data_IF_250520494223
#
_entry.id   IF_250520494223
#
_cell.length_a   1.000
_cell.length_b   1.000
_cell.length_c   1.000
_cell.angle_alpha   90.00
_cell.angle_beta   90.00
_cell.angle_gamma   90.00
#
_symmetry.space_group_name_H-M   'P 1'
#
loop_
_entity.id
_entity.type
_entity.pdbx_description
1 polymer ?
#
# COMPACT_ATOMS: atom_id res chain seq x y z
N UNK A 1 3.29 -1.15 31.75
CA UNK A 1 4.29 -0.87 30.00
C UNK A 1 2.97 -0.44 29.11
N UNK A 2 3.85 0.56 28.22
CA UNK A 2 3.48 1.11 26.81
C UNK A 2 4.00 0.99 26.01
N UNK A 3 3.27 0.39 24.58
CA UNK A 3 3.86 0.60 23.43
C UNK A 3 3.24 1.56 22.60
N UNK A 4 4.09 2.22 22.24
CA UNK A 4 4.20 3.45 21.09
C UNK A 4 4.66 3.75 20.35
N UNK A 5 3.72 3.46 19.01
CA UNK A 5 3.83 3.47 17.28
C UNK A 5 3.99 4.68 16.67
N UNK A 6 4.69 4.78 15.81
CA UNK A 6 4.76 5.96 15.44
C UNK A 6 4.87 5.50 13.32
N UNK A 7 4.23 6.21 12.70
CA UNK A 7 4.81 5.83 11.20
C UNK A 7 5.61 7.00 10.70
N UNK A 8 5.35 8.40 10.65
CA UNK A 8 6.26 9.49 10.06
C UNK A 8 7.60 10.06 11.24
N UNK A 9 8.11 10.29 10.78
CA UNK A 9 9.39 11.21 11.35
C UNK A 9 9.11 12.60 11.84
N UNK A 10 9.91 12.73 13.21
CA UNK A 10 9.12 14.77 13.33
C UNK A 10 8.86 15.31 12.34
N UNK A 11 9.76 15.34 11.23
CA UNK A 11 9.71 16.36 10.01
C UNK A 11 8.22 16.06 9.48
N UNK A 12 7.45 15.63 9.61
CA UNK A 12 5.78 14.76 8.93
C UNK A 12 5.12 15.52 9.76
N UNK A 13 5.16 15.12 11.13
CA UNK A 13 4.73 14.41 12.09
C UNK A 13 5.14 14.85 13.53
N UNK A 14 4.97 15.95 14.25
CA UNK A 14 5.80 15.81 15.76
C UNK A 14 5.12 14.47 17.01
N UNK A 15 5.78 14.52 17.59
CA UNK A 15 5.51 13.79 18.58
C UNK A 15 4.90 14.53 19.45
N UNK A 16 3.72 14.12 20.19
CA UNK A 16 2.67 15.02 21.09
C UNK A 16 2.43 14.23 22.20
N UNK A 17 2.84 12.98 22.16
CA UNK A 17 2.47 12.21 22.89
C UNK A 17 3.12 12.17 24.24
N UNK A 18 2.74 12.38 25.25
CA UNK A 18 3.59 12.40 26.58
C UNK A 18 3.06 11.06 27.23
N UNK A 19 3.45 10.07 27.86
CA UNK A 19 2.83 8.72 28.85
C UNK A 19 3.64 9.50 30.01
N UNK A 20 3.05 9.39 30.97
CA UNK A 20 3.19 10.17 32.39
C UNK A 20 2.98 9.04 33.60
N UNK A 21 2.16 7.83 32.63
CA UNK A 21 2.08 6.72 34.30
C UNK A 21 2.22 5.49 33.69
N UNK A 22 3.71 5.55 32.69
CA UNK A 22 3.40 4.31 32.84
C UNK A 22 5.56 3.67 33.48
N UNK A 23 5.48 2.29 33.60
CA UNK A 23 6.94 2.19 34.44
C UNK A 23 7.87 2.32 33.28
N UNK A 24 7.46 1.59 32.10
CA UNK A 24 7.95 1.57 30.79
C UNK A 24 7.78 2.01 29.60
N UNK A 25 8.21 2.79 28.68
CA UNK A 25 7.31 2.49 27.27
C UNK A 25 8.96 2.38 26.09
N UNK A 26 8.06 1.16 25.67
CA UNK A 26 8.80 1.11 24.21
C UNK A 26 8.30 1.66 22.66
N UNK A 27 9.05 2.29 22.48
CA UNK A 27 8.86 2.61 21.01
C UNK A 27 9.46 1.95 19.58
N UNK A 28 8.51 2.34 18.78
CA UNK A 28 8.45 1.11 17.62
C UNK A 28 7.42 2.01 16.34
N UNK A 29 7.91 1.75 15.15
CA UNK A 29 7.70 1.96 14.18
C UNK A 29 8.59 3.23 13.31
N UNK A 30 8.26 3.31 12.20
CA UNK A 30 9.05 4.15 11.07
C UNK A 30 9.58 5.09 11.68
N UNK A 31 8.41 6.03 12.34
CA UNK A 31 8.56 7.52 13.04
C UNK A 31 9.74 7.31 13.87
N UNK A 32 10.19 6.31 14.35
CA UNK A 32 11.29 6.60 15.25
C UNK A 32 12.32 6.21 15.12
N UNK A 33 12.71 5.56 13.57
CA UNK A 33 13.76 5.32 12.64
C UNK A 33 14.08 3.88 13.33
N UNK A 34 15.75 3.26 12.27
CA UNK A 34 15.69 2.07 12.33
C UNK A 34 15.86 1.24 13.62
N UNK A 35 15.77 2.23 14.72
CA UNK A 35 16.00 1.57 16.04
C UNK A 35 14.81 1.51 16.90
N UNK A 36 13.20 1.50 16.19
CA UNK A 36 12.48 1.38 16.57
C UNK A 36 11.94 -0.11 17.02
N UNK A 37 11.68 -0.73 18.32
CA UNK A 37 11.16 -2.41 18.49
C UNK A 37 10.00 -2.64 17.58
N UNK A 38 10.20 -4.03 17.19
CA UNK A 38 9.03 -4.40 16.77
C UNK A 38 7.98 -4.48 17.81
N UNK A 39 6.26 -4.97 17.51
CA UNK A 39 5.51 -5.60 18.79
C UNK A 39 5.85 -6.93 19.29
N UNK A 40 5.84 -7.57 20.60
CA UNK A 40 5.70 -8.63 20.88
C UNK A 40 4.38 -9.46 19.97
N UNK A 41 5.04 -10.50 19.51
CA UNK A 41 4.05 -11.15 18.54
C UNK A 41 2.52 -11.41 19.39
N UNK A 42 1.65 -11.66 20.42
CA UNK A 42 0.94 -11.27 21.36
C UNK A 42 0.10 -10.21 21.21
N UNK A 43 1.13 -8.83 21.21
CA UNK A 43 0.69 -7.72 20.98
C UNK A 43 -0.13 -7.40 19.40
N UNK A 44 1.05 -7.80 18.79
CA UNK A 44 0.90 -7.47 17.26
C UNK A 44 -0.49 -8.38 17.03
N UNK A 45 -0.81 -9.45 17.22
CA UNK A 45 -2.08 -10.76 16.78
C UNK A 45 -3.24 -9.71 16.94
N UNK A 46 -3.52 -8.81 18.49
CA UNK A 46 -4.42 -8.52 19.04
C UNK A 46 -5.16 -7.82 18.12
N UNK A 47 -6.57 -7.90 17.98
CA UNK A 47 -7.60 -6.87 17.28
C UNK A 47 -7.56 -5.45 17.59
N UNK A 48 -7.25 -4.66 16.54
CA UNK A 48 -7.70 -3.16 16.92
C UNK A 48 -8.67 -3.36 17.36
N UNK A 49 -8.55 -2.14 18.70
CA UNK A 49 -9.79 -1.76 19.46
C UNK A 49 -10.10 -0.17 18.05
N UNK A 50 -10.92 -0.38 17.31
CA UNK A 50 -11.56 0.66 16.25
C UNK A 50 -12.70 1.81 16.75
N UNK A 51 -13.45 1.20 18.48
CA UNK A 51 -14.19 2.26 18.79
C UNK A 51 -13.04 3.30 19.67
N UNK A 52 -11.77 3.28 19.22
CA UNK A 52 -11.17 4.58 19.60
C UNK A 52 -11.20 5.55 18.65
N UNK A 53 -11.69 4.95 17.72
CA UNK A 53 -12.00 5.63 16.22
C UNK A 53 -13.12 6.17 16.00
N UNK A 54 -14.10 6.55 16.69
CA UNK A 54 -15.50 6.62 16.08
C UNK A 54 -15.57 6.82 14.35
N UNK A 55 -14.79 7.66 14.00
CA UNK A 55 -14.85 8.54 12.31
C UNK A 55 -14.83 6.76 11.35
N UNK A 56 -14.36 6.40 11.96
CA UNK A 56 -13.37 4.77 10.84
C UNK A 56 -14.39 3.20 11.60
N UNK A 57 -15.82 3.45 12.26
CA UNK A 57 -15.90 2.16 12.92
C UNK A 57 -16.44 1.24 12.29
N UNK A 58 -16.59 1.21 10.65
CA UNK A 58 -16.93 0.24 9.49
C UNK A 58 -16.19 0.11 8.88
N UNK A 59 -14.55 0.35 8.98
CA UNK A 59 -13.72 0.09 8.43
C UNK A 59 -12.24 -0.68 9.24
N UNK A 60 -12.24 -1.84 8.85
CA UNK A 60 -10.77 -2.71 9.45
C UNK A 60 -9.63 -2.44 8.74
N UNK A 61 -8.47 -2.30 9.65
CA UNK A 61 -7.11 -2.17 8.66
C UNK A 61 -6.21 -3.33 9.21
N UNK A 62 -5.24 -3.37 8.20
CA UNK A 62 -4.73 -4.51 8.65
C UNK A 62 -3.57 -5.34 7.71
N UNK A 63 -2.83 -6.12 7.46
CA UNK A 63 -1.65 -6.59 7.30
C UNK A 63 -2.36 -8.46 6.96
N UNK A 64 -2.22 -8.95 5.82
CA UNK A 64 -2.22 -10.43 5.43
C UNK A 64 -1.03 -11.22 4.98
N UNK A 65 -0.13 -9.80 4.14
CA UNK A 65 1.23 -10.11 4.52
C UNK A 65 2.25 -8.89 4.41
N UNK A 66 3.87 -9.81 4.72
CA UNK A 66 4.76 -8.57 4.69
C UNK A 66 5.82 -8.63 3.99
N UNK A 67 6.77 -7.46 4.25
CA UNK A 67 7.80 -7.96 3.24
C UNK A 67 7.37 -7.75 1.39
N UNK A 68 8.87 -7.44 1.20
CA UNK A 68 8.57 -6.96 -0.49
C UNK A 68 10.17 -7.78 -1.77
N UNK A 69 10.06 -8.45 -2.45
CA UNK A 69 10.94 -9.18 -3.28
C UNK A 69 11.56 -7.93 -4.04
N UNK A 70 10.56 -6.68 -4.28
CA UNK A 70 11.39 -5.78 -5.20
C UNK A 70 12.80 -5.14 -4.82
N UNK A 71 13.09 -4.85 -3.38
CA UNK A 71 14.17 -4.45 -3.26
C UNK A 71 14.19 -3.10 -3.87
N UNK A 72 13.01 -1.98 -3.86
CA UNK A 72 13.52 -0.73 -4.48
C UNK A 72 14.17 0.42 -4.07
N UNK A 73 15.57 0.75 -4.72
CA UNK A 73 16.23 1.34 -3.44
C UNK A 73 15.72 3.07 -2.81
N UNK A 74 14.53 3.76 -3.26
CA UNK A 74 13.60 4.62 -2.69
C UNK A 74 12.73 3.94 -1.06
N UNK A 75 12.72 2.59 -1.29
CA UNK A 75 11.58 1.55 -0.65
C UNK A 75 12.43 1.33 0.71
N UNK A 76 11.68 1.63 1.67
CA UNK A 76 12.02 1.01 3.15
C UNK A 76 11.53 -0.54 3.30
N UNK A 77 10.55 -0.54 2.68
CA UNK A 77 9.97 -2.29 2.94
C UNK A 77 10.69 -3.06 3.18
N UNK A 78 11.75 -3.81 1.99
CA UNK A 78 12.71 -4.80 1.81
C UNK A 78 13.97 -4.69 3.22
N UNK A 79 14.39 -3.46 3.46
CA UNK A 79 15.01 -3.54 4.81
C UNK A 79 14.57 -3.78 6.31
N UNK A 80 13.47 -3.32 6.16
CA UNK A 80 12.59 -3.29 7.56
C UNK A 80 11.58 -4.70 7.27
N UNK A 81 11.17 -4.79 6.75
CA UNK A 81 9.75 -6.14 6.61
C UNK A 81 10.74 -7.05 5.99
N UNK A 82 11.80 -7.01 5.24
CA UNK A 82 12.37 -8.44 4.55
C UNK A 82 12.29 -8.68 3.01
N UNK A 83 13.17 -9.26 2.35
CA UNK A 83 12.81 -9.30 0.91
C UNK A 83 11.88 -10.32 0.48
N UNK A 84 10.92 -10.79 1.59
CA UNK A 84 10.03 -12.11 1.00
C UNK A 84 8.61 -11.73 1.69
N UNK A 85 7.36 -11.51 0.93
CA UNK A 85 6.27 -11.20 1.02
C UNK A 85 5.89 -12.71 1.63
N UNK A 86 5.73 -12.77 2.77
CA UNK A 86 5.16 -13.56 3.76
C UNK A 86 3.94 -13.65 4.27
N UNK A 87 3.30 -14.43 4.59
CA UNK A 87 1.71 -14.45 5.62
C UNK A 87 2.08 -14.24 6.91
N UNK A 88 1.25 -13.14 7.54
CA UNK A 88 1.59 -12.88 9.18
C UNK A 88 0.33 -12.83 9.52
N UNK A 89 -1.24 -12.79 9.03
CA UNK A 89 -2.30 -13.02 9.72
C UNK A 89 -3.21 -13.65 8.61
N UNK A 90 -4.49 -13.86 9.08
CA UNK A 90 -5.47 -14.53 8.35
C UNK A 90 -6.63 -13.33 8.97
N UNK A 91 -7.46 -12.88 7.69
CA UNK A 91 -8.16 -11.83 7.74
C UNK A 91 -9.24 -11.96 9.00
N UNK A 92 -9.48 -12.83 9.57
CA UNK A 92 -10.07 -12.82 11.26
C UNK A 92 -9.63 -12.45 12.18
N UNK A 93 -8.06 -12.30 12.05
CA UNK A 93 -7.01 -11.32 12.78
C UNK A 93 -7.64 -9.90 13.76
N UNK A 94 -8.15 -9.32 12.33
CA UNK A 94 -8.17 -7.47 12.25
C UNK A 94 -9.73 -7.29 11.63
N UNK A 95 -10.19 -8.18 11.03
CA UNK A 95 -11.71 -8.25 10.58
C UNK A 95 -12.72 -8.83 11.46
N UNK A 96 -14.07 -8.52 11.65
CA UNK A 96 -15.05 -9.31 12.55
C UNK A 96 -16.26 -8.90 11.78
N UNK A 97 -16.35 -8.08 10.48
CA UNK A 97 -18.05 -7.95 10.14
C UNK A 97 -17.96 -6.40 9.46
N UNK A 98 -16.59 -5.43 9.58
CA UNK A 98 -16.55 -4.22 9.16
C UNK A 98 -16.78 -3.89 7.82
N UNK A 99 -17.73 -2.79 7.35
CA UNK A 99 -18.14 -3.13 5.74
C UNK A 99 -16.81 -3.02 5.21
N UNK A 100 -15.84 -2.20 5.26
CA UNK A 100 -14.80 -1.57 4.52
C UNK A 100 -13.55 -2.34 5.08
N UNK A 101 -12.70 -3.37 4.37
CA UNK A 101 -11.26 -3.23 4.76
C UNK A 101 -10.17 -2.70 3.78
N UNK A 102 -9.14 -1.97 4.37
CA UNK A 102 -8.38 -0.99 4.04
C UNK A 102 -6.77 -2.48 4.45
N UNK A 103 -6.28 -2.78 3.25
CA UNK A 103 -5.40 -3.47 3.27
C UNK A 103 -3.56 -2.69 3.26
N UNK A 104 -3.20 -2.93 4.16
CA UNK A 104 -1.63 -1.92 3.84
C UNK A 104 -0.40 -2.98 3.90
N UNK A 105 -0.75 -4.25 2.82
CA UNK A 105 0.44 -4.74 2.47
C UNK A 105 0.93 -4.58 1.60
N UNK A 106 2.55 -4.69 2.14
CA UNK A 106 3.68 -3.46 0.58
C UNK A 106 3.23 -4.38 -0.82
N UNK A 107 3.07 -5.62 -0.83
CA UNK A 107 2.95 -6.39 -2.01
C UNK A 107 1.89 -7.84 -1.51
N UNK A 108 0.62 -8.10 -1.90
CA UNK A 108 0.32 -9.26 -1.55
C UNK A 108 0.41 -10.53 -2.44
N UNK A 109 0.57 -10.06 -3.76
CA UNK A 109 0.57 -10.88 -4.85
C UNK A 109 2.19 -11.58 -5.44
N UNK A 110 3.06 -11.36 -4.06
CA UNK A 110 4.25 -11.92 -3.89
C UNK A 110 4.03 -12.75 -2.94
N UNK A 111 3.18 -12.71 -1.95
CA UNK A 111 3.11 -13.67 -1.07
C UNK A 111 2.71 -15.46 -1.82
N UNK A 112 3.22 -16.30 -1.21
CA UNK A 112 2.96 -18.00 -1.83
C UNK A 112 1.53 -17.88 -1.79
N UNK A 113 1.29 -17.55 -0.13
CA UNK A 113 -0.28 -17.50 0.13
C UNK A 113 -1.64 -16.99 -0.76
N UNK A 114 -0.81 -15.64 -1.62
CA UNK A 114 -1.75 -14.88 -2.17
C UNK A 114 -3.08 -15.25 -2.41
N UNK A 115 -3.15 -16.21 -3.32
CA UNK A 115 -4.60 -17.14 -3.36
C UNK A 115 -5.38 -17.52 -2.26
N UNK A 116 -4.98 -17.57 -1.31
CA UNK A 116 -6.23 -18.08 -0.21
C UNK A 116 -6.25 -17.36 0.49
N UNK A 117 -5.34 -15.94 0.58
CA UNK A 117 -5.57 -15.12 1.68
C UNK A 117 -6.60 -13.93 0.36
N UNK A 118 -6.50 -14.19 -0.76
CA UNK A 118 -7.74 -13.17 -2.29
C UNK A 118 -8.95 -14.02 -1.47
N UNK A 119 -8.97 -15.46 -1.35
CA UNK A 119 -10.28 -16.29 -1.11
C UNK A 119 -10.83 -15.99 0.22
N UNK A 120 -10.04 -15.31 1.47
CA UNK A 120 -10.68 -14.89 2.33
C UNK A 120 -10.99 -13.54 2.13
N UNK A 121 -10.80 -12.60 1.19
CA UNK A 121 -10.84 -11.32 1.17
C UNK A 121 -12.39 -11.46 0.19
N UNK A 122 -12.46 -12.38 -0.66
CA UNK A 122 -14.02 -12.89 -1.52
C UNK A 122 -14.69 -13.17 -0.64
N UNK A 123 -14.81 -13.98 0.35
CA UNK A 123 -15.49 -14.77 1.37
C UNK A 123 -16.05 -13.19 2.14
N UNK A 124 -15.30 -12.66 3.14
CA UNK A 124 -15.90 -10.98 3.54
C UNK A 124 -17.21 -11.06 3.62
N UNK A 125 -16.93 -10.62 1.74
CA UNK A 125 -17.78 -9.50 1.09
C UNK A 125 -17.53 -8.41 1.44
N UNK A 126 -16.65 -8.09 2.18
CA UNK A 126 -16.46 -6.54 2.51
C UNK A 126 -16.03 -5.41 1.31
N UNK A 127 -16.43 -4.16 1.71
CA UNK A 127 -15.56 -3.52 0.22
C UNK A 127 -14.20 -3.42 0.47
N UNK A 128 -13.13 -3.66 -0.65
CA UNK A 128 -11.72 -4.20 -0.05
C UNK A 128 -10.98 -2.98 -0.95
N UNK A 129 -9.96 -2.52 -0.01
CA UNK A 129 -9.24 -1.19 -0.57
C UNK A 129 -7.52 -1.76 -0.44
N UNK A 130 -7.32 -1.98 -1.62
CA UNK A 130 -5.91 -2.63 -1.96
C UNK A 130 -4.84 -1.15 -1.91
N UNK A 131 -4.79 -0.73 -0.55
CA UNK A 131 -4.20 1.12 -0.48
C UNK A 131 -2.85 0.77 -0.70
N UNK A 132 -2.12 0.51 -0.15
CA UNK A 132 -0.61 0.27 -0.59
C UNK A 132 -0.14 -0.44 -1.88
N UNK A 133 -0.77 -1.46 -2.89
CA UNK A 133 -0.25 -1.67 -4.01
C UNK A 133 -0.43 -2.88 -4.53
N UNK A 134 -0.60 -3.75 -5.07
CA UNK A 134 0.00 -4.86 -6.03
C UNK A 134 0.71 -4.83 -7.06
N UNK A 135 1.66 -5.82 -7.03
CA UNK A 135 2.51 -5.37 -8.11
C UNK A 135 1.82 -6.27 -9.60
N UNK A 136 1.58 -4.95 -10.56
CA UNK A 136 1.23 -5.58 -11.74
C UNK A 136 1.85 -6.48 -12.73
N UNK A 137 3.07 -6.69 -12.36
CA UNK A 137 4.37 -7.93 -13.06
C UNK A 137 3.87 -9.24 -12.40
N UNK A 138 3.08 -9.49 -11.44
CA UNK A 138 2.62 -10.35 -10.96
C UNK A 138 1.34 -10.85 -11.12
N UNK A 139 0.68 -10.18 -11.73
CA UNK A 139 -0.31 -10.41 -12.11
C UNK A 139 -0.52 -11.73 -13.21
N UNK A 140 -1.42 -12.54 -13.64
CA UNK A 140 -1.93 -13.68 -14.14
C UNK A 140 -3.54 -13.73 -14.34
N UNK A 141 -3.89 -14.53 -15.00
CA UNK A 141 -5.64 -14.83 -15.43
C UNK A 141 -5.97 -15.10 -13.97
N UNK A 142 -5.07 -16.30 -13.16
CA UNK A 142 -6.36 -16.69 -12.43
C UNK A 142 -5.94 -15.75 -10.73
N UNK A 143 -5.00 -15.13 -10.94
CA UNK A 143 -5.28 -14.18 -9.52
C UNK A 143 -6.26 -13.07 -10.02
N UNK A 144 -5.87 -12.61 -11.56
CA UNK A 144 -7.11 -11.64 -11.43
C UNK A 144 -8.33 -12.17 -11.73
N UNK A 145 -9.07 -13.28 -12.17
CA UNK A 145 -9.86 -14.16 -11.49
C UNK A 145 -10.59 -14.15 -10.37
N UNK A 146 -9.54 -14.45 -9.49
CA UNK A 146 -9.78 -14.26 -7.70
C UNK A 146 -9.89 -12.76 -7.53
N UNK A 147 -9.13 -11.84 -8.20
CA UNK A 147 -9.22 -10.69 -7.86
C UNK A 147 -10.84 -10.19 -7.76
N UNK A 148 -11.49 -10.40 -9.17
CA UNK A 148 -12.76 -10.72 -9.65
C UNK A 148 -13.54 -10.93 -8.80
N UNK A 149 -13.44 -11.57 -7.84
CA UNK A 149 -14.22 -12.41 -6.98
C UNK A 149 -14.40 -11.57 -5.34
N UNK A 150 -13.35 -10.54 -5.30
CA UNK A 150 -13.62 -9.72 -4.21
C UNK A 150 -14.47 -8.71 -4.25
N UNK A 151 -15.12 -8.26 -3.67
CA UNK A 151 -16.15 -6.87 -3.67
C UNK A 151 -14.54 -5.41 -3.65
N UNK A 152 -14.02 -5.27 -4.72
CA UNK A 152 -13.01 -4.21 -4.60
C UNK A 152 -13.27 -3.14 -4.52
N UNK A 153 -13.05 -1.75 -3.79
CA UNK A 153 -13.14 -0.73 -3.69
C UNK A 153 -11.72 0.34 -4.91
N UNK A 154 -10.85 -0.43 -4.60
CA UNK A 154 -9.75 0.29 -5.51
C UNK A 154 -8.42 -0.65 -5.41
N UNK A 155 -8.13 -0.71 -6.59
CA UNK A 155 -6.65 -1.65 -6.23
C UNK A 155 -5.43 -0.30 -6.68
N UNK A 156 -4.30 -0.45 -5.97
CA UNK A 156 -3.19 0.51 -6.11
C UNK A 156 -1.94 -0.64 -6.96
N UNK A 157 -1.56 0.05 -7.99
CA UNK A 157 -0.22 -0.35 -8.36
C UNK A 157 0.77 0.61 -8.62
N UNK A 158 1.64 0.55 -9.20
CA UNK A 158 2.87 1.54 -9.12
C UNK A 158 3.82 0.76 -10.74
N UNK A 159 4.03 2.53 -10.71
CA UNK A 159 4.92 2.04 -11.71
C UNK A 159 6.18 3.55 -11.49
N UNK A 160 7.05 2.69 -10.82
CA UNK A 160 8.17 3.55 -10.75
C UNK A 160 9.71 3.55 -11.07
N UNK A 161 10.31 2.65 -11.93
CA UNK A 161 11.12 2.63 -12.23
C UNK A 161 11.06 3.19 -14.07
N UNK A 162 11.37 4.28 -14.43
CA UNK A 162 11.31 5.13 -15.78
C UNK A 162 12.09 4.18 -17.19
N UNK A 163 12.98 3.45 -16.87
CA UNK A 163 13.93 2.10 -17.75
C UNK A 163 12.57 0.94 -18.11
N UNK A 164 11.61 0.77 -17.42
CA UNK A 164 11.15 -0.35 -17.23
C UNK A 164 9.42 -0.48 -18.31
N UNK A 165 9.13 -0.69 -19.37
CA UNK A 165 8.10 -0.79 -19.58
C UNK A 165 7.18 -1.63 -19.34
N UNK A 166 6.02 -1.02 -18.22
CA UNK A 166 5.18 -2.20 -17.92
C UNK A 166 3.53 -2.07 -18.66
N UNK A 167 3.67 -1.27 -19.72
CA UNK A 167 2.28 -1.29 -21.15
C UNK A 167 1.43 -2.50 -21.19
N UNK A 168 2.66 -3.65 -20.91
CA UNK A 168 1.68 -4.89 -21.32
C UNK A 168 1.26 -5.72 -20.34
N UNK A 169 1.68 -5.46 -19.69
CA UNK A 169 1.21 -5.96 -17.93
C UNK A 169 -0.16 -4.99 -17.25
N UNK A 170 -0.44 -4.20 -17.81
CA UNK A 170 -1.32 -2.88 -17.59
C UNK A 170 -2.78 -3.21 -18.58
N UNK A 171 -2.02 -3.52 -20.07
CA UNK A 171 -2.89 -4.20 -20.76
C UNK A 171 -3.29 -5.41 -20.56
N UNK A 172 -3.30 -6.02 -20.10
CA UNK A 172 -3.57 -7.72 -19.59
C UNK A 172 -4.28 -7.72 -18.57
N UNK A 173 -3.84 -6.50 -17.47
CA UNK A 173 -4.98 -6.79 -16.24
C UNK A 173 -6.46 -6.27 -16.67
N UNK A 174 -6.19 -4.81 -17.69
CA UNK A 174 -7.55 -3.90 -17.86
C UNK A 174 -8.10 -5.38 -18.77
N UNK A 175 -7.71 -5.97 -19.92
CA UNK A 175 -8.63 -7.16 -20.27
C UNK A 175 -9.16 -7.92 -19.48
N UNK A 176 -9.06 -8.50 -18.46
CA UNK A 176 -9.53 -9.41 -17.81
C UNK A 176 -9.93 -9.03 -16.26
N UNK A 177 -10.09 -7.61 -15.50
CA UNK A 177 -10.25 -7.32 -14.68
C UNK A 177 -11.81 -6.92 -14.56
N UNK A 178 -12.81 -7.46 -13.56
CA UNK A 178 -13.85 -6.64 -13.41
C UNK A 178 -14.31 -5.42 -12.86
N UNK A 179 -13.21 -4.45 -12.72
CA UNK A 179 -13.04 -3.46 -11.91
C UNK A 179 -12.98 -2.79 -13.29
N UNK A 180 -14.54 -2.07 -13.38
CA UNK A 180 -14.63 -0.83 -14.59
C UNK A 180 -14.00 0.38 -14.62
N UNK A 181 -14.26 1.38 -13.14
CA UNK A 181 -13.89 2.58 -13.16
C UNK A 181 -12.49 2.56 -13.15
N UNK A 182 -11.90 3.89 -14.01
CA UNK A 182 -10.61 4.23 -13.63
C UNK A 182 -9.75 4.81 -12.72
N UNK A 183 -10.72 5.02 -11.73
CA UNK A 183 -10.56 6.04 -10.56
C UNK A 183 -10.49 4.39 -9.77
N UNK A 184 -10.92 3.30 -9.44
CA UNK A 184 -10.48 2.15 -8.86
C UNK A 184 -9.84 1.53 -9.59
N UNK A 185 -8.66 1.87 -10.36
CA UNK A 185 -7.56 1.39 -10.96
C UNK A 185 -6.16 2.48 -10.90
N UNK A 186 -5.91 2.62 -9.81
CA UNK A 186 -4.89 3.57 -9.60
C UNK A 186 -3.55 3.07 -9.60
N UNK A 187 -2.74 3.83 -10.24
CA UNK A 187 -1.57 3.54 -10.52
C UNK A 187 -0.55 5.03 -9.90
N UNK A 188 0.38 4.46 -8.98
CA UNK A 188 1.50 5.25 -8.18
C UNK A 188 2.44 5.53 -9.60
N UNK A 189 3.10 6.82 -9.65
CA UNK A 189 3.73 7.02 -10.55
C UNK A 189 5.13 7.97 -9.89
N UNK A 190 6.37 6.92 -9.26
CA UNK A 190 7.51 8.04 -8.89
C UNK A 190 8.07 8.73 -9.86
N UNK A 191 8.54 9.83 -9.65
CA UNK A 191 8.89 11.00 -10.27
C UNK A 191 10.01 12.04 -9.40
N UNK A 192 11.22 12.57 -9.84
CA UNK A 192 12.08 12.94 -9.05
C UNK A 192 12.98 12.01 -8.80
N UNK A 193 13.11 10.67 -9.74
CA UNK A 193 13.78 9.28 -8.65
C UNK A 193 14.62 8.48 -10.05
N UNK A 194 15.43 9.85 -10.85
CA UNK A 194 16.14 9.19 -11.89
C UNK A 194 15.37 9.22 -12.99
N UNK A 195 14.44 9.98 -13.35
CA UNK A 195 13.38 10.01 -14.50
C UNK A 195 13.70 11.58 -14.84
N UNK A 196 13.58 11.23 -16.09
CA UNK A 196 13.01 13.05 -17.26
C UNK A 196 11.70 12.93 -16.58
N UNK A 197 11.31 14.54 -17.72
CA UNK A 197 10.08 15.10 -17.53
C UNK A 197 9.13 13.95 -18.71
N UNK A 198 9.92 13.29 -19.57
CA UNK A 198 9.33 13.30 -20.97
C UNK A 198 8.89 11.78 -20.45
N UNK A 199 9.94 11.21 -19.64
CA UNK A 199 9.90 9.74 -19.16
C UNK A 199 8.54 9.72 -17.88
N UNK A 200 8.55 11.28 -17.20
CA UNK A 200 7.20 10.77 -16.54
C UNK A 200 5.81 11.35 -17.03
N UNK A 201 5.87 11.85 -18.33
CA UNK A 201 4.34 12.01 -18.82
C UNK A 201 4.51 10.72 -20.19
N UNK A 202 4.98 10.61 -20.33
CA UNK A 202 4.70 9.11 -20.90
C UNK A 202 4.11 8.30 -20.19
N UNK A 203 4.65 7.33 -19.29
CA UNK A 203 3.61 7.17 -18.17
C UNK A 203 2.72 7.13 -17.55
N UNK A 204 2.25 8.62 -17.03
CA UNK A 204 0.98 9.17 -17.12
C UNK A 204 -0.18 9.05 -18.40
N UNK A 205 0.76 9.47 -19.25
CA UNK A 205 0.01 9.13 -20.86
C UNK A 205 -0.51 8.17 -21.09
N UNK A 206 0.07 7.47 -21.20
CA UNK A 206 -0.09 5.76 -21.30
C UNK A 206 -0.97 5.28 -20.49
N UNK A 207 -0.82 5.10 -19.08
CA UNK A 207 -1.60 5.26 -17.78
C UNK A 207 -3.12 5.27 -18.37
N UNK A 208 -3.37 6.58 -18.51
CA UNK A 208 -4.57 7.23 -18.58
C UNK A 208 -5.32 6.54 -19.73
N UNK A 209 -4.15 6.82 -21.45
CA UNK A 209 -5.02 5.85 -22.57
C UNK A 209 -5.26 4.13 -22.15
N UNK A 210 -4.91 3.57 -21.25
CA UNK A 210 -4.89 2.56 -20.92
C UNK A 210 -6.05 2.15 -19.68
N UNK A 211 -6.70 3.45 -19.41
CA UNK A 211 -8.19 3.33 -18.50
C UNK A 211 -7.53 3.04 -16.79
N UNK A 212 -6.34 3.71 -16.68
CA UNK A 212 -5.92 4.01 -15.18
C UNK A 212 -6.14 5.68 -14.92
N UNK A 213 -6.10 5.71 -13.20
CA UNK A 213 -5.90 6.58 -12.60
C UNK A 213 -4.06 7.11 -11.98
N UNK A 214 -3.51 7.48 -12.65
CA UNK A 214 -2.35 8.17 -12.82
C UNK A 214 -2.25 8.98 -11.12
N UNK A 215 -1.59 8.38 -10.21
CA UNK A 215 -1.40 9.73 -9.08
C UNK A 215 0.30 9.58 -9.20
N UNK A 216 0.81 11.07 -8.83
CA UNK A 216 2.33 11.19 -9.01
C UNK A 216 2.98 11.31 -8.06
N UNK A 217 3.78 10.98 -7.17
CA UNK A 217 4.78 11.29 -6.23
C UNK A 217 5.57 11.50 -6.48
N UNK A 218 6.34 12.52 -5.97
CA UNK A 218 7.41 13.47 -5.72
C UNK A 218 8.67 12.57 -5.29
N UNK A 219 9.37 12.40 -5.18
CA UNK A 219 10.43 11.94 -4.26
C UNK A 219 11.43 13.31 -4.00
N UNK A 220 11.63 13.44 -3.08
CA UNK A 220 12.25 14.26 -2.05
C UNK A 220 11.70 15.88 -2.91
N UNK A 221 10.59 15.98 -2.41
CA UNK A 221 9.23 17.07 -3.10
C UNK A 221 9.92 18.34 -2.69
N UNK A 222 10.97 18.83 -2.18
CA UNK A 222 11.46 20.15 -1.46
C UNK A 222 12.27 20.23 -2.42
N UNK A 223 13.18 19.86 -2.95
CA UNK A 223 14.33 19.62 -4.18
C UNK A 223 13.78 19.31 -5.49
N UNK A 224 12.49 19.47 -5.63
CA UNK A 224 12.47 18.52 -7.20
C UNK A 224 11.67 20.14 -8.15
N UNK A 225 12.05 19.82 -9.74
CA UNK A 225 11.96 21.05 -10.20
C UNK A 225 10.95 21.42 -10.26
N UNK A 226 10.08 22.67 -10.90
CA UNK A 226 8.76 23.65 -10.46
C UNK A 226 8.15 22.76 -11.71
N UNK A 227 8.41 22.11 -12.86
CA UNK A 227 7.61 21.45 -13.83
C UNK A 227 7.33 19.98 -13.39
N UNK A 228 8.23 19.11 -12.62
CA UNK A 228 7.28 18.02 -11.86
C UNK A 228 6.60 18.55 -10.68
N UNK A 229 6.34 19.56 -10.16
CA UNK A 229 5.43 19.70 -9.39
C UNK A 229 4.07 20.50 -9.83
N UNK A 230 4.56 21.14 -10.62
CA UNK A 230 3.55 21.13 -11.77
C UNK A 230 2.67 19.85 -12.69
N UNK A 231 3.28 19.01 -13.10
CA UNK A 231 2.76 17.32 -13.47
C UNK A 231 2.21 16.98 -12.17
N UNK A 232 2.84 16.77 -11.10
CA UNK A 232 1.52 16.52 -9.64
C UNK A 232 0.58 17.39 -9.49
N UNK A 233 0.21 18.01 -10.04
CA UNK A 233 -0.71 19.20 -9.22
C UNK A 233 -1.90 18.52 -10.76
N UNK A 234 -1.68 18.88 -12.06
CA UNK A 234 -2.37 18.35 -13.27
C UNK A 234 -2.62 17.05 -12.59
N UNK A 235 -1.70 16.46 -12.73
CA UNK A 235 -2.32 14.62 -12.90
C UNK A 235 -3.19 14.14 -11.33
N UNK A 236 -3.03 14.83 -10.10
CA UNK A 236 -3.85 14.98 -9.08
C UNK A 236 -5.09 15.12 -8.57
N UNK A 237 -5.35 16.49 -9.64
CA UNK A 237 -6.10 17.53 -9.05
C UNK A 237 -7.30 16.92 -10.47
#
# INVERSE_FOLDING_TARGET
LVYKSRVFTDTYSKDTIVVNNAEQVIQGGTGYGPGGKDLPYEIEHIRPDYFLYPRFLGTAYGFLSRGCPRNCGFCIVSGKEGRRSVKVADLSEFWRGEDEIKLLDPNLLACPDHEALLGQLAASRALVDFTQGLDIRLTNPDNIALLNRVRTKAVHFAWDNPEEDLTEHFKRFVAHTAIRSDRNRRVYVLTNYGSTHEQDLYRVNTLRALGYDPYVMIYERPTAPKITRHLQRWVNN
#
